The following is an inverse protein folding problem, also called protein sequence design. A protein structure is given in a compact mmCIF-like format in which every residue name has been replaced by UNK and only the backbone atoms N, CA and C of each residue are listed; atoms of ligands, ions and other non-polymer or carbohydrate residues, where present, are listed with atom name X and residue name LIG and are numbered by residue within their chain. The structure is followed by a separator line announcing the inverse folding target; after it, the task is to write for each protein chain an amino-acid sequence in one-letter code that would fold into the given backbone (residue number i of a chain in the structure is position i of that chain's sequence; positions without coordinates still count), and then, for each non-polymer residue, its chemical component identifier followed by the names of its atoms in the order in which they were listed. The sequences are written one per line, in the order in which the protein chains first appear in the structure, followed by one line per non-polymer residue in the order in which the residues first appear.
data_IF_824422885778
#
_entry.id   IF_824422885778
#
_cell.length_a   1.000
_cell.length_b   1.000
_cell.length_c   1.000
_cell.angle_alpha   90.00
_cell.angle_beta   90.00
_cell.angle_gamma   90.00
#
_symmetry.space_group_name_H-M   'P 1'
#
loop_
_entity.id
_entity.type
_entity.pdbx_description
1 polymer ?
#
# COMPACT_ATOMS: atom_id res chain seq x y z
N UNK A 1 29.75 9.54 -0.55
CA UNK A 1 28.83 9.26 0.46
C UNK A 1 27.76 8.62 -0.48
N UNK A 2 27.16 7.70 0.17
CA UNK A 2 25.45 7.01 -0.63
C UNK A 2 24.67 8.62 -0.82
N UNK A 3 24.49 7.88 -1.85
CA UNK A 3 23.56 9.21 -2.64
C UNK A 3 22.40 9.32 -1.57
N UNK A 4 21.68 10.68 -1.49
CA UNK A 4 20.47 10.69 -0.79
C UNK A 4 19.59 10.19 -1.21
N UNK A 5 18.66 9.90 -0.62
CA UNK A 5 17.22 9.39 -1.10
C UNK A 5 15.79 10.94 -1.18
N UNK A 6 15.85 10.84 -2.16
CA UNK A 6 15.03 11.71 -2.74
C UNK A 6 13.54 11.09 -2.71
N UNK A 7 11.98 11.60 -2.14
CA UNK A 7 11.21 11.26 -2.15
C UNK A 7 9.98 12.74 -2.67
N UNK A 8 9.34 11.81 -3.87
CA UNK A 8 8.38 12.72 -4.36
C UNK A 8 7.09 12.48 -5.04
N UNK A 9 6.32 13.09 -4.94
CA UNK A 9 4.58 12.97 -5.91
C UNK A 9 4.98 11.69 -6.88
N UNK A 10 4.21 10.50 -6.78
CA UNK A 10 3.78 9.90 -8.03
C UNK A 10 3.46 10.43 -9.30
N UNK A 11 4.26 10.71 -10.20
CA UNK A 11 3.81 10.99 -11.91
C UNK A 11 3.33 9.90 -12.56
N UNK A 12 2.69 10.22 -13.10
CA UNK A 12 1.76 9.40 -14.45
C UNK A 12 3.19 8.53 -15.49
N UNK A 13 4.12 9.16 -15.42
CA UNK A 13 5.32 8.04 -15.84
C UNK A 13 6.05 7.31 -15.22
N UNK A 14 6.02 7.37 -13.79
CA UNK A 14 6.40 6.64 -12.62
C UNK A 14 5.52 5.31 -12.34
N UNK A 15 3.78 5.62 -12.83
CA UNK A 15 3.09 4.28 -12.30
C UNK A 15 3.57 2.78 -12.20
N UNK A 16 4.22 2.48 -13.87
CA UNK A 16 4.70 1.65 -14.44
C UNK A 16 5.91 0.94 -13.66
N UNK A 17 6.47 1.70 -13.54
CA UNK A 17 7.90 1.56 -12.21
C UNK A 17 7.60 1.12 -10.81
N UNK A 18 6.50 1.52 -10.28
CA UNK A 18 5.99 1.89 -8.64
C UNK A 18 5.26 0.54 -8.69
N UNK A 19 4.36 0.17 -9.71
CA UNK A 19 3.66 -1.14 -9.85
C UNK A 19 4.18 -2.40 -9.73
N UNK A 20 5.98 -2.03 -10.53
CA UNK A 20 6.74 -3.27 -10.73
C UNK A 20 7.44 -3.39 -9.33
N UNK A 21 7.77 -2.14 -8.64
CA UNK A 21 8.37 -2.57 -7.61
C UNK A 21 7.95 -2.35 -6.15
N UNK A 22 6.60 -2.37 -6.48
CA UNK A 22 5.25 -2.85 -5.64
C UNK A 22 5.04 -4.36 -5.32
N UNK A 23 4.89 -5.27 -6.60
CA UNK A 23 4.98 -6.46 -6.84
C UNK A 23 5.92 -6.97 -6.72
N UNK A 24 7.37 -6.62 -6.59
CA UNK A 24 8.35 -6.95 -6.31
C UNK A 24 8.77 -7.36 -4.68
N UNK A 25 8.16 -6.08 -4.31
CA UNK A 25 7.92 -5.93 -2.99
C UNK A 25 6.99 -7.19 -2.29
N UNK A 26 6.20 -7.08 -2.74
CA UNK A 26 4.49 -7.85 -1.96
C UNK A 26 4.43 -8.84 -2.39
N UNK A 27 5.78 -9.71 -3.36
CA UNK A 27 5.89 -11.03 -4.11
C UNK A 27 5.51 -11.88 -2.98
N UNK A 28 6.11 -11.94 -1.71
CA UNK A 28 5.78 -13.17 -0.69
C UNK A 28 5.34 -12.39 0.81
N UNK A 29 4.72 -11.63 0.05
CA UNK A 29 3.24 -10.93 1.44
C UNK A 29 2.56 -12.07 1.71
N UNK A 30 2.22 -12.58 2.75
CA UNK A 30 1.08 -13.49 3.36
C UNK A 30 -0.59 -13.12 2.77
N UNK A 31 -1.01 -11.99 2.56
CA UNK A 31 -1.73 -11.60 2.08
C UNK A 31 -1.98 -11.90 0.27
N UNK A 32 -1.02 -11.42 0.18
CA UNK A 32 -1.22 -11.47 -1.71
C UNK A 32 -0.45 -13.07 -2.07
N UNK A 33 0.09 -13.92 -0.82
CA UNK A 33 0.43 -15.50 -1.71
C UNK A 33 -1.41 -16.02 -0.66
N UNK A 34 -1.91 -15.57 0.09
CA UNK A 34 -2.95 -16.68 0.48
C UNK A 34 -3.50 -15.92 -1.15
N UNK A 35 -4.11 -14.37 -1.82
CA UNK A 35 -5.22 -13.88 -2.86
C UNK A 35 -4.41 -14.87 -4.16
N UNK A 36 -3.22 -15.13 -4.09
CA UNK A 36 -2.89 -15.40 -5.30
C UNK A 36 -1.93 -16.61 -5.29
N UNK A 37 -2.28 -17.62 -4.75
CA UNK A 37 -1.20 -18.82 -4.29
C UNK A 37 -0.10 -19.15 -5.42
N UNK A 38 -0.91 -19.17 -6.59
CA UNK A 38 0.50 -19.51 -7.70
C UNK A 38 1.30 -18.38 -8.13
N UNK A 39 2.57 -19.00 -7.68
CA UNK A 39 3.55 -17.92 -7.89
C UNK A 39 4.06 -17.18 -9.58
N UNK A 40 3.93 -18.40 -10.49
CA UNK A 40 4.31 -17.94 -12.17
C UNK A 40 3.06 -17.28 -12.49
N UNK A 41 1.71 -16.84 -11.91
CA UNK A 41 0.72 -16.03 -11.84
C UNK A 41 0.64 -13.91 -11.44
N UNK A 42 1.40 -14.76 -9.85
CA UNK A 42 1.09 -13.98 -8.83
C UNK A 42 2.46 -12.53 -9.35
N UNK A 43 2.80 -12.63 -9.53
CA UNK A 43 4.18 -11.49 -10.12
C UNK A 43 3.61 -10.38 -10.77
N UNK A 44 2.93 -11.44 -12.02
CA UNK A 44 2.19 -10.79 -13.40
C UNK A 44 1.00 -9.88 -12.65
N UNK A 45 0.16 -10.55 -12.14
CA UNK A 45 -1.48 -10.21 -11.11
C UNK A 45 -1.03 -9.30 -10.61
N UNK A 46 0.15 -9.01 -9.12
CA UNK A 46 0.38 -8.09 -8.69
C UNK A 46 0.68 -6.49 -9.23
N UNK A 47 1.75 -6.78 -10.43
CA UNK A 47 2.21 -5.93 -10.92
C UNK A 47 0.79 -5.04 -12.15
N UNK A 48 0.16 -6.10 -12.73
CA UNK A 48 -0.76 -5.17 -12.92
C UNK A 48 -2.00 -4.57 -12.34
N UNK A 49 -2.26 -5.24 -10.94
CA UNK A 49 -3.26 -4.69 -9.96
C UNK A 49 -2.41 -3.50 -9.36
N UNK A 50 -1.40 -3.21 -9.00
CA UNK A 50 -0.72 -2.24 -8.37
C UNK A 50 -0.68 -1.25 -10.06
N UNK A 51 -0.38 -1.21 -10.61
CA UNK A 51 -0.05 -0.25 -12.00
C UNK A 51 -2.09 0.37 -12.17
N UNK A 52 -3.15 -1.06 -11.85
CA UNK A 52 -4.33 -0.18 -12.18
C UNK A 52 -4.79 0.81 -11.00
N UNK A 53 -4.34 0.21 -9.76
CA UNK A 53 -5.03 0.86 -8.63
C UNK A 53 -3.74 2.33 -9.00
N UNK A 54 -2.88 2.16 -8.81
CA UNK A 54 -1.84 3.64 -8.81
C UNK A 54 -2.39 4.74 -9.60
N UNK A 55 -2.46 4.05 -11.10
CA UNK A 55 -3.03 4.93 -12.22
C UNK A 55 -4.38 5.89 -12.04
N UNK A 56 -5.23 4.75 -11.71
CA UNK A 56 -7.23 5.19 -11.50
C UNK A 56 -7.54 5.55 -10.30
N UNK A 57 -6.76 5.08 -9.13
CA UNK A 57 -6.90 5.33 -7.88
C UNK A 57 -6.45 6.93 -7.31
N UNK A 58 -5.09 6.12 -6.97
CA UNK A 58 -4.39 7.04 -6.45
C UNK A 58 -3.69 7.99 -7.00
N UNK A 59 -3.10 8.10 -8.22
CA UNK A 59 -2.37 9.17 -8.98
C UNK A 59 -3.67 10.42 -9.29
N UNK A 60 -4.79 10.10 -9.13
CA UNK A 60 -5.93 11.22 -9.38
C UNK A 60 -5.84 11.82 -7.45
N UNK A 61 -5.79 11.19 -6.58
CA UNK A 61 -6.12 11.65 -5.20
C UNK A 61 -4.41 12.51 -4.62
N UNK A 62 -3.78 12.05 -5.48
CA UNK A 62 -2.16 13.00 -4.42
C UNK A 62 -1.45 12.16 -3.86
N UNK A 63 -2.07 11.32 -3.54
CA UNK A 63 -1.38 10.87 -1.83
C UNK A 63 -0.32 9.86 -1.95
N UNK A 64 0.31 9.34 -3.77
CA UNK A 64 1.19 8.57 -3.66
C UNK A 64 2.84 9.01 -3.48
N UNK A 65 3.86 8.52 -3.24
CA UNK A 65 4.55 9.06 -3.05
C UNK A 65 6.27 7.72 -3.98
N UNK A 66 7.08 7.99 -4.43
CA UNK A 66 7.64 7.26 -4.93
C UNK A 66 9.03 7.86 -4.30
N UNK A 67 10.00 6.55 -3.57
CA UNK A 67 11.55 7.05 -3.33
C UNK A 67 12.33 7.19 -4.32
N UNK A 68 13.56 7.85 -4.80
CA UNK A 68 14.26 7.69 -6.01
C UNK A 68 16.05 7.57 -4.99
N UNK A 69 16.89 6.74 -5.53
CA UNK A 69 17.99 6.98 -5.20
C UNK A 69 18.59 7.34 -7.01
N UNK A 70 19.63 8.38 -7.32
CA UNK A 70 20.22 8.52 -8.95
C UNK A 70 18.94 8.35 -9.60
N UNK A 71 17.87 9.25 -9.46
CA UNK A 71 17.15 9.06 -10.28
C UNK A 71 16.14 8.00 -10.51
N UNK A 72 16.67 6.74 -9.72
CA UNK A 72 15.87 5.61 -9.97
C UNK A 72 14.81 5.07 -8.57
N UNK A 73 13.73 4.64 -9.30
CA UNK A 73 12.69 4.57 -8.12
C UNK A 73 12.58 2.81 -7.33
N UNK A 74 13.45 3.22 -5.92
CA UNK A 74 13.46 2.27 -5.25
C UNK A 74 12.37 1.68 -4.38
N UNK A 75 11.67 2.81 -4.21
CA UNK A 75 10.40 2.36 -3.02
C UNK A 75 9.09 3.32 -3.65
N UNK A 76 7.92 2.71 -3.13
CA UNK A 76 6.77 3.57 -3.53
C UNK A 76 5.84 3.00 -2.57
N UNK A 77 4.32 4.38 -1.99
CA UNK A 77 3.37 4.77 -1.56
C UNK A 77 2.33 4.77 -2.13
N UNK A 78 1.40 3.89 -1.83
CA UNK A 78 -0.12 4.23 -2.17
C UNK A 78 -0.84 5.12 -0.64
N UNK A 79 -1.21 6.08 -0.60
CA UNK A 79 -1.85 6.97 0.06
C UNK A 79 -3.16 7.22 -0.43
N UNK A 80 -4.18 7.01 0.42
CA UNK A 80 -5.49 7.42 0.17
C UNK A 80 -5.82 9.04 1.48
N UNK A 81 -6.03 10.01 0.89
CA UNK A 81 -5.96 11.09 1.61
C UNK A 81 -7.56 10.97 2.71
N UNK A 82 -8.02 12.07 3.66
CA UNK A 82 -8.84 11.92 4.57
C UNK A 82 -10.04 11.78 3.78
N UNK A 83 -10.69 11.01 3.62
CA UNK A 83 -12.39 11.18 3.32
C UNK A 83 -12.04 11.34 1.30
N UNK A 84 -10.88 10.70 1.54
CA UNK A 84 -11.52 9.91 -0.18
C UNK A 84 -11.14 8.44 -0.76
N UNK A 85 -10.91 7.68 0.26
CA UNK A 85 -10.88 6.43 0.40
C UNK A 85 -11.83 5.37 -0.96
N UNK A 86 -12.97 5.64 -0.75
CA UNK A 86 -14.07 5.31 -1.69
C UNK A 86 -14.08 5.13 -2.84
N UNK A 87 -13.90 4.62 -3.60
CA UNK A 87 -14.33 4.75 -4.98
C UNK A 87 -15.54 5.22 -5.67
N UNK A 88 -15.78 5.69 -6.77
CA UNK A 88 -16.88 6.19 -7.09
C UNK A 88 -17.18 5.55 -7.95
N UNK A 89 -18.66 4.53 -8.58
CA UNK A 89 -19.13 4.02 -9.55
C UNK A 89 -18.23 3.81 -10.98
N UNK A 90 -18.04 4.96 -11.61
CA UNK A 90 -17.31 5.42 -12.62
C UNK A 90 -15.60 4.81 -12.63
N UNK A 91 -15.04 5.43 -11.13
CA UNK A 91 -13.74 4.37 -11.46
C UNK A 91 -13.79 2.94 -11.20
N UNK A 92 -13.98 2.65 -10.09
CA UNK A 92 -14.62 1.30 -10.12
C UNK A 92 -14.98 0.48 -11.53
N UNK A 93 -15.69 0.42 -12.48
CA UNK A 93 -15.40 0.14 -13.92
C UNK A 93 -14.82 0.49 -14.72
N UNK A 94 -13.88 1.45 -14.39
CA UNK A 94 -12.70 1.11 -15.67
C UNK A 94 -11.23 0.27 -14.70
N UNK A 95 -11.39 0.24 -13.39
CA UNK A 95 -10.61 0.05 -12.63
C UNK A 95 -10.70 -1.93 -12.64
N UNK A 96 -12.28 -2.13 -13.11
CA UNK A 96 -12.86 -3.99 -13.19
C UNK A 96 -11.84 -4.75 -14.23
N UNK A 97 -11.21 -4.17 -15.44
CA UNK A 97 -10.72 -5.24 -16.70
C UNK A 97 -9.77 -5.59 -15.94
N UNK A 98 -8.99 -4.46 -15.20
CA UNK A 98 -7.43 -4.47 -14.32
C UNK A 98 -7.13 -5.26 -13.39
N UNK A 99 -8.39 -5.42 -13.00
CA UNK A 99 -8.40 -6.18 -11.40
C UNK A 99 -9.00 -7.83 -11.85
N UNK A 100 -9.67 -7.75 -12.97
CA UNK A 100 -9.76 -9.06 -13.12
C UNK A 100 -8.42 -10.01 -14.07
N UNK A 101 -8.21 -9.03 -14.67
CA UNK A 101 -7.01 -9.70 -15.36
C UNK A 101 -6.12 -9.70 -14.48
N UNK A 102 -5.78 -9.08 -13.38
CA UNK A 102 -4.33 -9.53 -12.19
C UNK A 102 -5.27 -10.30 -11.19
N UNK A 103 -6.64 -10.50 -10.67
CA UNK A 103 -6.89 -11.57 -9.79
C UNK A 103 -7.96 -12.64 -10.59
N UNK A 104 -8.34 -12.37 -11.46
CA UNK A 104 -9.79 -13.21 -12.41
C UNK A 104 -10.45 -13.81 -11.29
N UNK A 105 -10.25 -15.40 -11.24
CA UNK A 105 -10.79 -16.49 -10.34
C UNK A 105 -10.88 -16.55 -9.25
N UNK A 106 -9.80 -15.59 -8.27
CA UNK A 106 -9.73 -15.61 -6.93
C UNK A 106 -10.43 -13.49 -6.66
N UNK A 107 -11.48 -13.35 -7.55
CA UNK A 107 -12.14 -12.40 -7.34
C UNK A 107 -12.95 -12.56 -5.83
N UNK A 108 -13.61 -13.81 -5.35
CA UNK A 108 -14.25 -13.96 -4.14
C UNK A 108 -13.06 -13.73 -2.64
N UNK A 109 -12.16 -13.99 -2.94
CA UNK A 109 -11.00 -13.82 -1.89
C UNK A 109 -10.52 -12.25 -1.34
N UNK A 110 -10.64 -11.30 -2.56
CA UNK A 110 -9.95 -9.87 -2.85
C UNK A 110 -12.06 -9.48 -2.38
N UNK A 111 -12.71 -10.03 -2.39
CA UNK A 111 -14.34 -9.30 -1.84
C UNK A 111 -14.52 -9.31 -0.74
N UNK A 112 -13.72 -10.82 0.03
CA UNK A 112 -13.49 -11.34 1.57
C UNK A 112 -12.35 -10.29 2.40
N UNK A 113 -11.32 -9.95 1.55
CA UNK A 113 -10.56 -9.05 1.94
C UNK A 113 -11.23 -8.02 2.41
N UNK A 114 -11.61 -7.10 1.13
CA UNK A 114 -12.24 -5.95 0.98
C UNK A 114 -13.67 -5.77 2.30
N UNK A 115 -14.17 -6.53 2.17
CA UNK A 115 -15.30 -6.69 3.49
C UNK A 115 -14.79 -6.39 4.89
N UNK A 116 -13.96 -7.46 4.99
CA UNK A 116 -12.98 -7.43 6.36
C UNK A 116 -12.11 -6.30 6.75
N UNK A 117 -11.81 -5.44 5.72
CA UNK A 117 -10.96 -4.28 5.92
C UNK A 117 -12.24 -3.38 6.15
N UNK A 118 -13.26 -2.88 5.53
CA UNK A 118 -14.39 -2.20 5.53
C UNK A 118 -14.95 -2.20 6.60
N UNK A 119 -15.26 -3.27 7.38
CA UNK A 119 -15.88 -3.55 8.50
C UNK A 119 -15.17 -3.40 9.80
N UNK A 120 -13.84 -3.09 9.50
CA UNK A 120 -12.53 -2.80 10.88
C UNK A 120 -12.12 -1.51 10.41
N UNK A 121 -12.67 -0.54 9.76
CA UNK A 121 -11.76 0.21 8.82
C UNK A 121 -12.11 1.86 9.50
N UNK A 122 -11.30 2.66 10.43
CA UNK A 122 -11.76 3.78 11.34
C UNK A 122 -12.78 4.81 10.82
N UNK A 123 -14.10 4.67 11.54
CA UNK A 123 -14.65 6.07 10.91
C UNK A 123 -14.28 7.60 11.00
N UNK A 124 -13.51 7.75 12.05
CA UNK A 124 -12.63 8.84 12.38
C UNK A 124 -11.67 9.58 10.63
N UNK A 125 -11.95 10.60 10.24
CA UNK A 125 -11.18 11.28 9.26
C UNK A 125 -9.36 11.34 9.47
N UNK A 126 -8.78 9.96 8.31
CA UNK A 126 -7.06 9.97 8.37
C UNK A 126 -6.77 9.47 7.15
N UNK A 127 -5.46 9.95 6.69
CA UNK A 127 -4.46 9.73 5.76
C UNK A 127 -4.59 7.81 6.24
N UNK A 128 -4.86 6.75 4.90
CA UNK A 128 -4.87 5.67 5.16
C UNK A 128 -3.40 5.19 4.34
N UNK A 129 -2.54 4.25 4.89
CA UNK A 129 -1.63 3.96 4.06
C UNK A 129 -1.95 2.65 3.32
N UNK A 130 -2.47 2.48 2.56
CA UNK A 130 -3.01 1.11 1.55
C UNK A 130 -1.63 0.03 1.47
N UNK A 131 -0.92 0.94 0.67
CA UNK A 131 0.40 0.04 -0.06
C UNK A 131 1.67 0.77 0.52
N UNK A 132 2.93 0.38 1.25
CA UNK A 132 4.19 0.63 0.78
C UNK A 132 4.97 -0.08 0.79
N UNK A 133 5.95 0.17 -0.25
CA UNK A 133 7.03 -1.07 -0.57
C UNK A 133 8.25 -0.59 -1.05
N UNK A 134 9.29 -1.19 -1.03
CA UNK A 134 10.58 -1.11 -0.88
C UNK A 134 11.21 -2.52 -2.11
N UNK A 135 12.19 -2.01 -3.38
CA UNK A 135 12.80 -3.01 -4.29
C UNK A 135 13.05 -3.84 -2.97
N UNK A 136 13.36 -5.32 -3.57
CA UNK A 136 13.69 -6.21 -2.36
C UNK A 136 15.34 -6.02 -2.41
N UNK A 137 16.14 -5.90 -3.81
CA UNK A 137 17.44 -5.03 -4.06
C UNK A 137 17.84 -3.98 -3.23
N UNK A 138 17.03 -3.29 -2.76
CA UNK A 138 17.51 -2.26 -2.36
C UNK A 138 16.76 -2.11 -0.57
N UNK A 139 16.61 -3.41 -0.50
CA UNK A 139 16.01 -3.34 1.01
C UNK A 139 16.89 -3.15 1.95
N UNK A 140 16.28 -2.36 3.32
CA UNK A 140 17.10 -1.72 4.55
C UNK A 140 18.13 -0.42 3.84
N UNK A 141 18.23 -0.03 3.17
CA UNK A 141 18.81 0.75 2.47
C UNK A 141 17.89 2.38 2.81
N UNK A 142 16.62 2.54 3.71
CA UNK A 142 16.39 3.39 3.93
C UNK A 142 15.22 4.35 3.30
N UNK A 143 14.65 3.31 2.11
CA UNK A 143 13.81 4.22 0.99
C UNK A 143 12.19 3.92 1.58
N UNK A 144 12.27 2.69 2.60
CA UNK A 144 11.03 3.08 3.51
C UNK A 144 10.82 3.83 4.25
N UNK A 145 11.85 4.00 5.51
CA UNK A 145 11.94 5.58 6.22
C UNK A 145 11.53 6.50 5.71
N UNK A 146 12.47 7.13 4.51
CA UNK A 146 12.19 7.84 3.80
C UNK A 146 10.67 8.46 3.66
N UNK A 147 9.96 7.38 2.76
CA UNK A 147 8.93 7.44 2.36
C UNK A 147 7.42 8.00 3.75
N UNK A 148 8.21 6.85 4.46
CA UNK A 148 7.21 7.28 5.83
C UNK A 148 7.67 8.55 6.66
N UNK A 149 9.13 9.16 6.03
CA UNK A 149 9.05 10.32 7.06
C UNK A 149 8.63 12.00 6.23
N UNK A 150 8.59 11.48 4.78
CA UNK A 150 7.73 12.26 4.27
C UNK A 150 6.37 12.36 4.28
N UNK A 151 5.39 11.66 4.70
CA UNK A 151 4.31 11.19 4.56
C UNK A 151 3.75 12.15 5.77
N UNK A 152 4.22 11.38 6.70
CA UNK A 152 3.95 11.60 8.52
C UNK A 152 4.31 12.91 8.95
N UNK A 153 5.13 13.67 8.03
CA UNK A 153 5.87 14.76 8.17
C UNK A 153 4.06 15.89 7.67
N UNK A 154 4.12 15.32 6.82
CA UNK A 154 2.18 16.48 6.43
C UNK A 154 1.28 15.69 6.85
N UNK A 155 0.88 14.81 7.66
CA UNK A 155 0.27 14.35 8.43
C UNK A 155 0.13 15.28 9.95
N UNK A 156 1.41 15.97 10.37
CA UNK A 156 1.60 16.13 11.77
C UNK A 156 1.15 17.65 11.37
N UNK A 157 1.69 18.06 10.45
CA UNK A 157 1.12 19.92 9.74
C UNK A 157 -0.29 19.76 9.47
N UNK A 158 -1.08 18.66 9.22
CA UNK A 158 -2.32 18.78 8.96
C UNK A 158 -3.32 18.38 10.25
N UNK A 159 -2.42 18.07 11.10
CA UNK A 159 -2.96 17.84 12.11
C UNK A 159 -4.45 16.87 11.88
N UNK A 160 -3.54 15.58 11.02
CA UNK A 160 -3.85 14.34 10.96
C UNK A 160 -3.58 13.34 10.85
N UNK A 161 -4.37 11.80 11.65
CA UNK A 161 -4.67 11.45 12.20
C UNK A 161 -4.03 10.17 10.86
N UNK A 162 -3.16 9.25 10.85
CA UNK A 162 -2.51 8.09 10.10
C UNK A 162 -3.07 6.69 10.33
N UNK A 163 -3.69 5.83 9.39
CA UNK A 163 -4.50 4.68 9.61
C UNK A 163 -3.43 3.08 8.42
N UNK A 164 -3.55 2.23 8.88
CA UNK A 164 -2.87 1.48 7.96
C UNK A 164 -3.05 -0.23 8.74
N UNK A 165 -2.55 -1.42 7.72
CA UNK A 165 -3.01 -3.16 8.13
C UNK A 165 -1.39 -3.24 7.79
N UNK A 166 -0.90 -3.70 9.26
CA UNK A 166 0.25 -4.66 8.74
C UNK A 166 -0.18 -5.78 8.58
N UNK A 167 0.95 -6.50 7.04
CA UNK A 167 0.40 -7.96 6.31
C UNK A 167 1.16 -9.21 7.34
N UNK A 168 2.30 -8.59 8.17
CA UNK A 168 3.17 -9.54 8.75
C UNK A 168 3.87 -9.18 9.97
N UNK A 169 3.89 -10.57 10.98
CA UNK A 169 4.21 -9.70 12.15
C UNK A 169 5.39 -9.71 12.51
N UNK A 170 6.44 -9.12 12.19
CA UNK A 170 7.18 -8.29 12.37
C UNK A 170 7.52 -6.65 11.64
N UNK A 171 5.84 -6.49 10.96
CA UNK A 171 5.79 -4.89 10.59
C UNK A 171 5.20 -4.46 11.77
N UNK A 172 4.62 -4.33 12.94
CA UNK A 172 4.07 -3.59 14.03
C UNK A 172 5.08 -3.61 14.79
N UNK A 173 6.45 -3.95 14.95
CA UNK A 173 7.53 -2.93 15.58
C UNK A 173 8.24 -2.01 14.89
N UNK A 174 7.94 -2.61 13.08
CA UNK A 174 8.75 -1.49 12.32
C UNK A 174 8.08 0.03 12.41
N UNK A 175 6.85 -0.17 12.34
CA UNK A 175 5.81 0.85 12.37
C UNK A 175 5.48 1.64 13.69
N UNK A 176 5.77 1.33 14.85
CA UNK A 176 5.90 1.90 16.16
C UNK A 176 7.18 2.46 16.57
N UNK A 177 7.95 2.65 15.33
CA UNK A 177 9.32 3.43 15.57
C UNK A 177 8.58 4.76 14.57
N UNK A 178 7.28 4.81 14.01
CA UNK A 178 6.61 5.95 13.22
C UNK A 178 5.62 6.43 14.53
N UNK A 179 5.50 5.79 15.27
CA UNK A 179 4.43 6.43 16.69
C UNK A 179 2.93 5.93 16.10
N UNK A 180 2.75 5.09 14.99
CA UNK A 180 1.97 3.95 14.90
C UNK A 180 1.64 2.58 16.36
N UNK A 181 0.52 2.32 16.88
CA UNK A 181 -0.18 1.70 18.05
C UNK A 181 -0.99 0.65 17.55
N UNK A 182 -0.87 -0.60 17.75
CA UNK A 182 -1.92 -1.93 17.25
C UNK A 182 -3.48 -1.47 17.92
N UNK A 183 -4.04 -1.41 17.24
CA UNK A 183 -5.39 -1.23 17.42
C UNK A 183 -6.27 -2.59 17.78
N UNK A 184 -5.63 -3.93 16.87
CA UNK A 184 -7.08 -4.87 17.06
C UNK A 184 -5.84 -5.77 15.98
N UNK A 185 -6.38 -7.05 15.80
CA UNK A 185 -5.68 -8.11 14.91
C UNK A 185 -7.27 -8.71 14.02
N UNK A 186 -6.80 -8.74 13.26
CA UNK A 186 -8.08 -8.87 11.68
C UNK A 186 -7.26 -10.81 11.25
N UNK A 187 -8.25 -11.51 11.42
CA UNK A 187 -8.40 -12.94 10.63
C UNK A 187 -8.44 -13.17 9.46
N UNK A 188 -7.78 -13.05 8.41
CA UNK A 188 -8.95 -13.33 7.28
C UNK A 188 -9.40 -14.77 6.79
N UNK A 189 -10.21 -14.84 6.38
CA UNK A 189 -11.47 -16.00 6.36
C UNK A 189 -10.34 -17.20 5.82
N UNK A 190 -11.24 -18.06 5.62
CA UNK A 190 -10.33 -20.04 5.45
C UNK A 190 -9.37 -20.07 5.43
N UNK A 191 -8.92 -19.71 6.54
CA UNK A 191 -7.41 -20.17 7.28
C UNK A 191 -6.04 -19.03 7.09
N UNK A 192 -6.59 -18.38 5.86
CA UNK A 192 -5.88 -16.84 5.44
C UNK A 192 -5.04 -15.64 6.73
N UNK A 193 -3.80 -15.29 6.22
CA UNK A 193 -3.03 -14.73 7.08
C UNK A 193 -3.72 -13.77 8.03
N UNK A 194 -3.22 -13.28 9.26
CA UNK A 194 -3.56 -12.14 10.47
C UNK A 194 -2.89 -10.72 9.65
N UNK A 195 -3.63 -9.80 10.16
CA UNK A 195 -3.25 -8.28 9.92
C UNK A 195 -3.22 -7.37 10.97
N UNK A 196 -2.79 -6.75 11.33
CA UNK A 196 -2.91 -5.64 12.15
C UNK A 196 -3.17 -3.98 12.17
N UNK A 197 -4.22 -3.95 12.36
CA UNK A 197 -4.92 -2.58 12.10
C UNK A 197 -3.71 -1.60 13.13
N UNK A 198 -3.20 -0.43 12.64
CA UNK A 198 -2.46 0.23 13.26
C UNK A 198 -3.02 1.40 12.88
N UNK A 199 -3.15 2.89 14.20
CA UNK A 199 -3.32 4.07 14.15
C UNK A 199 -2.05 4.82 14.81
N UNK A 200 -2.19 5.94 14.55
CA UNK A 200 -1.54 7.36 14.42
C UNK A 200 -1.68 8.52 14.76
N UNK A 201 -1.32 8.80 16.21
CA UNK A 201 -2.18 10.35 16.52
C UNK A 201 -0.89 11.32 15.57
N UNK A 202 -1.21 12.33 15.12
CA UNK A 202 -0.54 13.32 14.90
C UNK A 202 0.34 14.27 15.96
N UNK A 203 1.61 15.03 15.62
CA UNK A 203 2.49 14.98 16.62
C UNK A 203 2.97 16.24 16.56
#
# INVERSE_FOLDING_TARGET
MPADIDVRPVRHRDVRTAGRVLARAFFDDPVMTWMVPGSGTRAKGLRRGFTTLGRLHFLPRGGSEVATREGEIGGATMWDPPGQRKSGRLEQLLMMPGMLWAFGRRAPAMEQLNELMEENHPEESHWYLMIIGTDPTVRGAGFGQALMNSRLQRCDDEHAPAYLEATKPELPAYYMRFGFEVTGELQLPNGGPKMWPMWRQPR
#
